data_IF_890083184297
#
_entry.id   IF_890083184297
#
_cell.length_a   1.000
_cell.length_b   1.000
_cell.length_c   1.000
_cell.angle_alpha   90.00
_cell.angle_beta   90.00
_cell.angle_gamma   90.00
#
_symmetry.space_group_name_H-M   'P 1'
#
loop_
_entity.id
_entity.type
_entity.pdbx_description
1 polymer ?
#
# COMPACT_ATOMS: atom_id res chain seq x y z
N UNK A 1 11.73 7.12 14.90
CA UNK A 1 11.04 6.37 14.52
C UNK A 1 10.11 6.13 12.85
N UNK A 2 11.00 5.70 12.51
CA UNK A 2 10.75 5.81 10.52
C UNK A 2 9.90 4.92 10.60
N UNK A 3 8.52 5.59 9.90
CA UNK A 3 6.82 4.95 9.07
C UNK A 3 7.30 4.23 8.00
N UNK A 4 7.64 3.02 7.96
CA UNK A 4 7.79 2.73 5.84
C UNK A 4 6.43 2.43 5.33
N UNK A 5 6.52 2.80 4.30
CA UNK A 5 5.22 2.17 3.30
C UNK A 5 5.38 2.29 2.07
N UNK A 6 4.55 1.57 0.91
CA UNK A 6 5.09 1.24 -0.23
C UNK A 6 4.09 1.39 -0.94
N UNK A 7 3.46 2.41 -0.64
CA UNK A 7 2.28 3.19 -1.41
C UNK A 7 2.00 4.29 -1.44
N UNK A 8 2.13 5.36 -2.40
CA UNK A 8 1.21 6.48 -2.19
C UNK A 8 0.09 6.64 -1.72
N UNK A 9 -0.66 6.10 -1.38
CA UNK A 9 -2.15 6.53 -1.06
C UNK A 9 -1.87 6.41 0.58
N UNK A 10 -1.01 5.12 1.31
CA UNK A 10 -1.10 5.06 2.47
C UNK A 10 -0.14 6.32 3.07
N UNK A 11 1.02 6.65 1.69
CA UNK A 11 1.74 7.53 2.59
C UNK A 11 0.90 9.30 2.92
N UNK A 12 0.15 9.23 2.03
CA UNK A 12 -0.96 10.55 1.45
C UNK A 12 -2.22 9.92 3.21
N UNK A 13 -2.46 8.75 3.21
CA UNK A 13 -3.52 8.97 4.57
C UNK A 13 -2.56 9.40 5.69
N UNK A 14 -1.35 8.54 6.12
CA UNK A 14 -0.64 8.95 7.10
C UNK A 14 -0.25 10.74 6.74
N UNK A 15 0.10 10.90 6.23
CA UNK A 15 -0.06 12.34 5.96
C UNK A 15 -0.71 13.05 6.94
N UNK A 16 -2.41 12.89 6.25
CA UNK A 16 -3.25 13.35 6.70
C UNK A 16 -4.00 12.79 8.37
N UNK A 17 -3.43 12.18 8.60
CA UNK A 17 -3.57 11.80 10.41
C UNK A 17 -2.25 12.08 11.18
N UNK A 18 -1.00 12.74 10.84
CA UNK A 18 -0.06 13.09 11.33
C UNK A 18 -0.92 14.88 11.43
N UNK A 19 -1.31 15.17 10.37
CA UNK A 19 -1.53 16.94 10.31
C UNK A 19 -2.70 17.22 10.57
N UNK A 20 -3.35 16.04 11.01
CA UNK A 20 -5.42 16.28 11.91
C UNK A 20 -5.16 17.14 12.61
N UNK A 21 -3.84 17.00 13.93
CA UNK A 21 -3.99 17.84 14.74
C UNK A 21 -3.86 19.27 14.12
N UNK A 22 -3.76 19.64 12.95
CA UNK A 22 -3.65 21.11 12.82
C UNK A 22 -4.19 21.76 11.93
N UNK A 23 -5.21 20.87 11.16
CA UNK A 23 -6.03 21.02 9.96
C UNK A 23 -7.45 20.79 9.60
N UNK A 24 -8.43 21.49 9.46
CA UNK A 24 -9.93 20.94 9.79
C UNK A 24 -10.40 20.83 7.78
N UNK A 25 -10.27 19.51 7.82
CA UNK A 25 -10.87 19.71 6.02
C UNK A 25 -10.21 18.76 5.03
N UNK A 26 -11.04 17.05 5.06
CA UNK A 26 -10.50 16.69 4.28
C UNK A 26 -11.58 16.54 2.86
N UNK A 27 -11.32 16.33 2.10
CA UNK A 27 -12.36 16.06 0.83
C UNK A 27 -13.09 14.37 1.19
N UNK A 28 -14.32 14.17 1.07
CA UNK A 28 -14.70 12.96 1.01
C UNK A 28 -15.46 13.11 0.06
N UNK A 29 -15.41 11.50 -0.51
CA UNK A 29 -15.93 11.37 -2.12
C UNK A 29 -16.70 10.19 -1.84
N UNK A 30 -18.06 10.42 -2.73
CA UNK A 30 -19.18 9.10 -2.12
C UNK A 30 -19.49 9.07 -3.59
N UNK A 31 -19.03 7.52 -3.69
CA UNK A 31 -19.18 6.94 -5.15
C UNK A 31 -20.23 6.28 -5.12
N UNK A 32 -21.34 6.14 -6.06
CA UNK A 32 -22.29 5.28 -6.01
C UNK A 32 -22.09 4.35 -7.12
N UNK A 33 -22.85 2.50 -6.80
CA UNK A 33 -22.50 1.75 -7.76
C UNK A 33 -23.85 1.61 -7.92
N UNK A 34 -24.62 1.75 -8.68
CA UNK A 34 -25.64 0.50 -9.08
C UNK A 34 -25.99 -0.81 -9.21
N UNK A 35 -26.71 -1.53 -8.29
CA UNK A 35 -26.73 -3.36 -8.42
C UNK A 35 -27.64 -3.54 -9.93
N UNK A 36 -28.16 -3.10 -10.48
CA UNK A 36 -28.35 -3.22 -12.13
C UNK A 36 -27.38 -3.43 -13.23
N UNK A 37 -26.27 -2.12 -13.18
CA UNK A 37 -25.71 -2.18 -13.87
C UNK A 37 -25.57 -1.22 -14.94
N UNK A 38 -27.39 -0.30 -14.61
CA UNK A 38 -27.80 0.76 -15.51
C UNK A 38 -26.58 1.75 -15.69
N UNK A 39 -26.00 2.63 -16.46
CA UNK A 39 -25.35 3.50 -16.27
C UNK A 39 -26.06 4.90 -16.85
N UNK A 40 -27.55 4.53 -16.36
CA UNK A 40 -28.10 6.11 -16.77
C UNK A 40 -29.24 6.44 -15.30
N UNK A 41 -29.24 5.40 -14.15
CA UNK A 41 -30.07 5.77 -13.13
C UNK A 41 -29.44 7.25 -12.50
N UNK A 42 -30.76 8.51 -12.76
CA UNK A 42 -30.28 9.81 -11.75
C UNK A 42 -30.72 9.59 -10.69
N UNK A 43 -29.78 9.64 -9.57
CA UNK A 43 -29.75 9.36 -7.98
C UNK A 43 -30.36 10.54 -7.91
N UNK A 44 -31.40 10.76 -7.23
CA UNK A 44 -31.78 12.46 -6.70
C UNK A 44 -31.07 12.63 -5.71
N UNK A 45 -30.99 14.25 -6.20
CA UNK A 45 -29.91 15.10 -5.50
C UNK A 45 -29.92 14.94 -3.68
N UNK A 46 -31.39 14.64 -3.57
CA UNK A 46 -31.62 15.12 -1.94
C UNK A 46 -31.22 13.11 -1.60
N UNK A 47 -30.74 12.10 -1.71
CA UNK A 47 -30.17 11.16 -1.56
C UNK A 47 -28.86 11.29 -1.51
N UNK A 48 -28.23 11.89 -2.53
CA UNK A 48 -26.75 12.39 -3.39
C UNK A 48 -26.53 13.36 -1.18
N UNK A 49 -27.14 14.56 -1.16
CA UNK A 49 -26.74 15.06 0.07
C UNK A 49 -27.07 14.85 1.29
N UNK A 50 -27.83 13.23 1.24
CA UNK A 50 -27.94 12.81 2.28
C UNK A 50 -27.09 11.93 2.70
N UNK A 51 -26.19 10.80 1.71
CA UNK A 51 -25.39 9.94 2.04
C UNK A 51 -23.86 10.77 1.94
N UNK A 52 -24.10 12.18 1.67
CA UNK A 52 -22.77 13.40 1.82
C UNK A 52 -22.58 13.66 3.56
N UNK A 53 -24.00 14.01 3.84
CA UNK A 53 -23.82 14.74 5.51
C UNK A 53 -23.46 12.79 6.25
N UNK A 54 -23.83 11.75 5.71
CA UNK A 54 -24.08 10.71 6.35
C UNK A 54 -22.22 10.25 6.67
N UNK A 55 -22.07 10.26 5.56
CA UNK A 55 -20.38 10.27 5.35
C UNK A 55 -19.16 11.22 5.92
N UNK A 56 -19.66 12.23 5.83
CA UNK A 56 -19.27 13.82 6.82
C UNK A 56 -19.43 13.48 7.86
N UNK A 57 -20.64 13.05 8.64
CA UNK A 57 -20.74 12.85 9.99
C UNK A 57 -19.94 11.75 10.91
N UNK A 58 -19.66 10.26 9.89
CA UNK A 58 -18.85 9.28 10.43
C UNK A 58 -17.84 9.69 10.23
N UNK A 59 -17.16 10.28 9.65
CA UNK A 59 -15.37 10.88 9.47
C UNK A 59 -15.29 11.80 10.50
N UNK A 60 -16.07 13.14 11.01
CA UNK A 60 -16.53 13.56 12.53
C UNK A 60 -16.27 12.70 13.35
N UNK A 61 -17.20 11.96 13.54
CA UNK A 61 -17.24 10.81 14.67
C UNK A 61 -15.98 9.94 14.30
N UNK A 62 -15.46 10.06 13.54
CA UNK A 62 -13.91 9.02 13.37
C UNK A 62 -12.74 9.60 14.27
N UNK A 63 -12.48 10.90 13.70
CA UNK A 63 -11.84 11.79 14.40
C UNK A 63 -11.86 12.37 15.60
N UNK A 64 -13.00 12.34 16.21
CA UNK A 64 -13.61 12.58 17.96
C UNK A 64 -13.17 11.53 18.57
N UNK A 65 -12.83 10.20 18.25
CA UNK A 65 -12.83 9.35 18.75
C UNK A 65 -11.55 8.60 18.54
N UNK A 66 -10.42 9.34 17.78
CA UNK A 66 -9.06 8.76 16.90
C UNK A 66 -8.56 8.79 18.18
N UNK A 67 -7.47 7.76 18.24
CA UNK A 67 -6.02 7.53 18.94
C UNK A 67 -4.97 8.31 17.99
N UNK A 68 -4.30 9.38 18.67
CA UNK A 68 -3.26 10.23 17.86
C UNK A 68 -2.55 9.09 17.42
N UNK A 69 -2.00 9.49 16.02
CA UNK A 69 -0.60 8.73 15.70
C UNK A 69 0.16 9.97 15.61
N UNK A 70 0.93 9.10 16.91
CA UNK A 70 2.18 10.27 17.01
C UNK A 70 3.11 9.63 16.13
N UNK A 71 3.53 10.89 15.14
CA UNK A 71 4.84 10.90 14.00
C UNK A 71 4.86 12.13 14.02
N UNK A 72 5.98 12.00 12.40
CA UNK A 72 6.66 13.08 12.20
C UNK A 72 6.65 13.12 10.77
N UNK A 73 5.95 14.37 9.50
CA UNK A 73 5.77 13.66 8.26
C UNK A 73 6.75 14.00 7.52
N UNK A 74 8.13 14.22 8.12
CA UNK A 74 9.98 14.21 7.88
C UNK A 74 9.95 12.67 8.23
N UNK A 75 9.93 11.42 8.63
CA UNK A 75 9.51 10.26 9.05
C UNK A 75 9.07 9.50 7.99
N UNK A 76 7.69 10.09 7.51
CA UNK A 76 7.47 8.76 6.41
C UNK A 76 8.43 8.55 5.20
N UNK A 77 8.75 7.30 5.42
CA UNK A 77 9.30 6.89 4.13
C UNK A 77 8.40 6.11 3.28
N UNK A 78 8.19 6.52 2.00
CA UNK A 78 7.23 6.02 1.19
C UNK A 78 8.33 5.40 -0.06
N UNK A 79 8.15 4.27 -0.33
CA UNK A 79 8.80 3.14 -1.14
C UNK A 79 7.92 2.32 -2.41
N UNK A 80 6.79 3.56 -3.47
CA UNK A 80 6.31 2.45 -4.27
C UNK A 80 6.89 2.16 -5.21
N UNK A 81 7.76 1.07 -5.58
CA UNK A 81 8.81 0.26 -6.37
C UNK A 81 7.99 -0.07 -7.19
N UNK A 82 6.20 -0.62 -7.02
CA UNK A 82 5.70 -1.70 -7.71
C UNK A 82 6.31 -3.13 -7.98
N UNK A 83 7.21 -3.83 -7.11
CA UNK A 83 7.71 -4.71 -6.73
C UNK A 83 7.65 -6.21 -7.42
N UNK A 84 6.01 -5.88 -7.25
CA UNK A 84 5.51 -7.25 -7.56
C UNK A 84 5.52 -7.53 -9.36
N UNK A 85 5.40 -6.76 -9.96
CA UNK A 85 5.95 -6.79 -11.09
C UNK A 85 6.96 -6.41 -12.23
N UNK A 86 7.21 -7.00 -13.48
CA UNK A 86 8.69 -6.62 -13.99
C UNK A 86 10.02 -7.50 -13.15
N UNK A 87 10.75 -7.26 -13.68
CA UNK A 87 12.53 -8.09 -13.66
C UNK A 87 12.51 -7.34 -12.40
N UNK A 88 13.53 -8.00 -11.46
CA UNK A 88 13.76 -7.78 -9.58
C UNK A 88 15.61 -7.85 -9.77
N UNK A 89 16.24 -8.28 -10.80
CA UNK A 89 17.50 -9.19 -10.84
C UNK A 89 18.17 -7.75 -10.12
N UNK A 90 18.13 -6.73 -10.61
CA UNK A 90 19.21 -5.60 -10.66
C UNK A 90 19.12 -5.15 -8.39
N UNK A 91 20.11 -4.73 -7.81
CA UNK A 91 20.59 -4.45 -6.72
C UNK A 91 19.88 -2.77 -6.64
N UNK A 92 18.80 -2.64 -5.63
CA UNK A 92 18.36 -1.15 -5.62
C UNK A 92 17.40 -0.85 -6.57
N UNK A 93 17.62 0.73 -6.69
CA UNK A 93 16.20 1.31 -7.56
C UNK A 93 16.79 1.61 -9.10
N UNK A 94 16.94 0.70 -9.93
CA UNK A 94 17.72 0.32 -11.06
C UNK A 94 16.88 0.89 -12.32
N UNK A 95 16.92 0.54 -13.24
CA UNK A 95 16.13 0.55 -15.05
C UNK A 95 15.46 -0.26 -15.08
N UNK A 96 15.10 -1.56 -14.35
CA UNK A 96 14.23 -2.28 -14.31
C UNK A 96 12.89 -2.38 -13.60
N UNK A 97 13.30 -1.01 -12.55
CA UNK A 97 12.36 -0.50 -11.54
C UNK A 97 11.19 0.80 -12.83
N UNK A 98 12.46 1.44 -13.39
CA UNK A 98 11.82 2.36 -14.50
C UNK A 98 10.99 2.01 -15.49
N UNK A 99 11.18 0.71 -16.09
CA UNK A 99 10.90 0.05 -17.18
C UNK A 99 8.99 -0.79 -16.53
N UNK A 100 9.45 -1.03 -15.35
CA UNK A 100 8.28 -1.73 -14.81
C UNK A 100 7.06 -0.88 -14.49
N UNK A 101 7.94 0.44 -13.94
CA UNK A 101 6.70 1.44 -13.88
C UNK A 101 5.87 1.92 -15.23
N UNK A 102 6.91 2.58 -16.02
CA UNK A 102 6.82 2.96 -17.41
C UNK A 102 5.56 2.04 -18.14
N UNK A 103 5.69 0.48 -18.12
CA UNK A 103 4.95 -0.45 -18.27
C UNK A 103 3.30 -0.04 -18.01
N UNK A 104 3.31 -0.03 -16.23
CA UNK A 104 2.00 0.17 -15.86
C UNK A 104 1.08 1.25 -16.20
N UNK A 105 2.41 2.27 -15.99
CA UNK A 105 1.78 4.04 -16.43
C UNK A 105 1.28 4.39 -18.28
N UNK A 106 1.80 2.98 -18.87
CA UNK A 106 1.48 3.30 -20.51
C UNK A 106 0.16 3.60 -21.02
N UNK A 107 -0.80 3.30 -20.32
CA UNK A 107 -2.22 3.47 -20.39
C UNK A 107 -2.41 5.37 -20.50
N UNK A 108 -1.36 6.15 -19.78
CA UNK A 108 -0.99 7.28 -20.05
C UNK A 108 -0.12 8.14 -20.15
N UNK A 109 0.15 7.86 -22.18
CA UNK A 109 1.53 8.06 -22.70
C UNK A 109 1.96 9.55 -22.46
N UNK A 110 0.96 10.85 -22.36
CA UNK A 110 1.29 11.81 -22.26
C UNK A 110 1.61 12.63 -20.75
N UNK A 111 1.39 11.69 -19.61
CA UNK A 111 2.31 11.83 -18.62
C UNK A 111 3.13 10.78 -17.83
N UNK A 112 2.87 9.55 -18.82
CA UNK A 112 4.11 8.48 -18.25
C UNK A 112 5.30 8.97 -17.94
N UNK A 113 6.24 9.27 -18.60
CA UNK A 113 6.98 9.49 -18.18
C UNK A 113 7.84 10.28 -16.62
N UNK A 114 7.20 11.64 -16.71
CA UNK A 114 7.28 12.48 -16.08
C UNK A 114 6.72 11.96 -14.28
N UNK A 115 5.72 11.02 -14.43
CA UNK A 115 5.07 10.24 -13.26
C UNK A 115 6.13 9.13 -12.93
N UNK A 116 6.66 8.49 -14.21
CA UNK A 116 7.69 7.64 -13.73
C UNK A 116 8.68 8.27 -13.12
N UNK A 117 9.42 9.18 -13.39
CA UNK A 117 10.81 9.93 -12.89
C UNK A 117 10.32 10.65 -11.84
N UNK A 118 9.34 11.39 -10.89
CA UNK A 118 8.59 11.34 -10.02
C UNK A 118 8.85 10.71 -9.13
N UNK A 119 8.54 9.34 -9.18
CA UNK A 119 8.01 8.49 -8.63
C UNK A 119 9.44 7.84 -8.34
N UNK A 120 10.16 7.82 -8.67
CA UNK A 120 11.82 6.63 -8.85
C UNK A 120 12.87 7.59 -8.08
N UNK A 121 12.56 9.26 -8.49
CA UNK A 121 13.26 10.32 -7.80
C UNK A 121 12.80 9.99 -6.18
N UNK A 122 11.59 10.01 -5.79
CA UNK A 122 11.26 10.51 -4.87
C UNK A 122 11.54 8.96 -3.73
N UNK A 123 11.25 8.04 -4.15
CA UNK A 123 11.98 6.53 -3.78
C UNK A 123 13.39 6.87 -3.65
N UNK A 124 13.65 6.86 -4.30
CA UNK A 124 15.54 6.91 -4.54
C UNK A 124 15.72 8.46 -3.00
N UNK A 125 15.16 8.99 -3.06
CA UNK A 125 15.28 9.97 -2.22
C UNK A 125 15.51 9.56 -0.52
N UNK A 126 13.99 8.97 -0.39
CA UNK A 126 13.26 8.45 0.49
C UNK A 126 14.08 7.23 1.22
N UNK A 127 14.80 6.39 0.05
CA UNK A 127 15.80 5.24 0.67
C UNK A 127 17.00 5.60 1.01
N UNK A 128 17.32 6.73 0.43
CA UNK A 128 18.97 7.78 0.86
C UNK A 128 18.54 8.23 2.29
N UNK A 129 17.38 8.54 2.83
CA UNK A 129 17.68 9.30 3.93
C UNK A 129 17.44 8.13 4.91
N UNK A 130 16.29 6.96 4.34
CA UNK A 130 15.90 5.89 5.69
C UNK A 130 17.43 5.41 5.85
N UNK A 131 18.46 5.18 4.41
CA UNK A 131 20.03 4.55 5.46
C UNK A 131 20.78 5.03 5.71
N UNK A 132 20.52 6.67 5.64
CA UNK A 132 21.14 7.64 6.77
C UNK A 132 20.64 7.42 8.52
N UNK A 133 19.18 7.27 8.37
CA UNK A 133 18.58 7.02 9.57
C UNK A 133 18.93 6.18 10.25
N UNK A 134 18.53 4.68 9.67
CA UNK A 134 19.06 3.75 10.43
C UNK A 134 20.44 3.30 10.77
N UNK A 135 21.39 4.38 10.09
CA UNK A 135 22.80 3.36 10.58
C UNK A 135 22.99 4.24 11.78
N UNK A 136 22.05 5.16 11.83
CA UNK A 136 22.29 6.33 13.03
C UNK A 136 21.49 5.98 14.29
N UNK A 137 21.11 4.51 14.25
CA UNK A 137 20.20 3.46 14.99
C UNK A 137 18.75 4.05 15.14
N UNK A 138 18.29 4.82 14.18
CA UNK A 138 16.56 5.04 14.34
C UNK A 138 15.85 3.76 14.03
N UNK A 139 14.96 3.41 14.60
CA UNK A 139 13.64 2.41 14.88
C UNK A 139 13.08 2.76 13.39
N UNK A 140 12.93 1.49 12.82
CA UNK A 140 11.75 1.36 11.68
C UNK A 140 10.40 0.64 12.47
N UNK A 141 9.44 1.23 11.50
CA UNK A 141 7.76 0.76 11.82
C UNK A 141 7.49 0.46 10.53
N UNK A 142 7.33 -0.56 10.28
CA UNK A 142 6.83 -0.82 8.48
C UNK A 142 5.59 -1.33 8.71
N UNK A 143 4.53 -0.67 7.66
CA UNK A 143 3.44 -0.84 7.45
C UNK A 143 2.73 -2.22 6.26
N UNK A 144 3.04 -3.40 7.02
CA UNK A 144 3.00 -4.53 6.04
C UNK A 144 1.58 -5.14 5.75
N UNK A 145 0.96 -5.43 4.41
CA UNK A 145 -0.23 -6.21 3.97
C UNK A 145 -0.15 -7.06 3.35
N UNK A 146 -1.29 -7.99 2.86
CA UNK A 146 -0.55 -9.01 1.97
C UNK A 146 -1.31 -8.40 0.71
N UNK A 147 -1.02 -7.17 0.18
CA UNK A 147 -0.81 -6.81 -0.84
C UNK A 147 0.60 -7.13 -1.84
N UNK A 148 0.84 -7.80 -2.72
CA UNK A 148 2.10 -8.54 -3.53
C UNK A 148 2.91 -7.14 -2.81
N UNK A 149 2.93 -6.49 -3.62
CA UNK A 149 3.57 -4.97 -3.53
C UNK A 149 4.25 -5.01 -2.13
N UNK A 150 3.60 -4.87 -1.04
CA UNK A 150 3.83 -4.36 0.29
C UNK A 150 4.68 -5.57 0.49
N UNK A 151 4.20 -6.98 0.20
CA UNK A 151 5.20 -7.81 0.74
C UNK A 151 6.22 -7.98 -0.21
N UNK A 152 6.40 -7.37 -1.34
CA UNK A 152 7.82 -7.48 -2.23
C UNK A 152 8.34 -6.24 -1.11
N UNK A 153 8.12 -5.23 -1.17
CA UNK A 153 8.61 -4.04 -0.25
C UNK A 153 9.31 -4.37 1.10
N UNK A 154 8.72 -5.48 1.99
CA UNK A 154 9.21 -5.65 2.61
C UNK A 154 10.38 -6.73 2.85
N UNK A 155 10.55 -7.64 1.53
CA UNK A 155 11.30 -8.77 1.56
C UNK A 155 12.48 -7.93 1.30
N UNK A 156 12.26 -6.96 -0.16
CA UNK A 156 13.39 -5.89 -0.52
C UNK A 156 13.84 -5.50 0.18
N UNK A 157 13.86 -4.34 1.55
CA UNK A 157 13.89 -3.53 2.60
C UNK A 157 14.66 -4.61 2.87
N UNK A 158 14.42 -5.26 3.63
CA UNK A 158 15.33 -6.40 4.23
C UNK A 158 16.34 -6.50 4.04
N UNK A 159 16.70 -7.16 2.29
CA UNK A 159 17.83 -7.17 1.83
C UNK A 159 18.45 -6.12 1.54
N UNK A 160 18.55 -4.84 1.47
CA UNK A 160 18.69 -3.57 1.05
C UNK A 160 19.33 -3.58 2.40
N UNK A 161 19.24 -3.68 3.65
CA UNK A 161 19.48 -3.29 5.09
C UNK A 161 20.52 -4.31 5.81
N UNK A 162 20.37 -5.52 4.74
CA UNK A 162 21.47 -6.02 5.01
C UNK A 162 22.79 -5.65 5.15
N UNK A 163 23.45 -4.81 4.75
CA UNK A 163 24.85 -4.15 4.41
C UNK A 163 25.37 -3.47 6.05
N UNK A 164 23.62 -3.09 6.52
CA UNK A 164 24.01 -2.03 7.71
C UNK A 164 23.86 -2.85 8.92
N UNK A 165 23.49 -4.40 8.79
CA UNK A 165 23.90 -5.67 9.43
C UNK A 165 22.25 -6.05 10.69
N UNK A 166 21.92 -6.57 9.99
CA UNK A 166 20.08 -6.97 10.49
C UNK A 166 20.26 -6.76 11.94
N UNK A 167 20.80 -7.86 12.88
CA UNK A 167 21.05 -7.31 14.00
C UNK A 167 21.23 -6.21 14.94
N UNK A 168 21.49 -4.78 13.94
CA UNK A 168 21.73 -3.51 14.91
C UNK A 168 20.59 -2.86 14.73
N UNK A 169 19.46 -3.52 13.77
CA UNK A 169 18.33 -2.87 13.43
C UNK A 169 16.96 -2.91 15.06
N UNK A 170 16.22 -1.93 15.01
CA UNK A 170 14.99 -1.87 15.82
C UNK A 170 14.25 -1.77 14.51
N UNK A 171 13.47 -2.97 14.24
CA UNK A 171 12.43 -3.21 13.23
C UNK A 171 11.18 -3.79 13.70
N UNK A 172 9.98 -3.29 13.94
CA UNK A 172 8.42 -3.19 14.04
C UNK A 172 7.80 -3.33 12.41
N UNK A 173 6.76 -4.01 13.14
CA UNK A 173 6.02 -4.42 12.03
C UNK A 173 4.31 -3.98 12.44
N UNK A 174 3.52 -3.25 11.63
CA UNK A 174 1.88 -2.95 12.00
C UNK A 174 1.20 -3.85 10.69
N UNK A 175 1.00 -5.24 10.70
CA UNK A 175 -0.05 -5.78 10.09
C UNK A 175 -1.17 -5.58 9.93
N UNK A 176 -1.61 -5.22 8.48
CA UNK A 176 -2.89 -5.17 8.64
C UNK A 176 -4.07 -6.16 8.58
N UNK A 177 -4.69 -6.22 9.65
CA UNK A 177 -6.06 -7.07 9.76
C UNK A 177 -6.58 -7.60 8.65
N UNK A 178 -6.70 -8.86 8.45
CA UNK A 178 -7.20 -9.19 7.05
C UNK A 178 -8.73 -9.09 7.23
N UNK A 179 -9.48 -9.39 8.27
CA UNK A 179 -10.67 -9.19 8.81
C UNK A 179 -11.18 -8.65 9.71
N UNK A 180 -11.77 -7.63 10.13
CA UNK A 180 -12.59 -6.88 11.14
C UNK A 180 -14.03 -6.76 10.60
N UNK A 181 -14.44 -7.40 12.05
CA UNK A 181 -16.30 -7.12 12.34
C UNK A 181 -16.04 -5.66 13.25
N UNK A 182 -16.88 -5.09 12.07
CA UNK A 182 -17.57 -3.83 12.60
C UNK A 182 -18.40 -3.82 13.73
N UNK A 183 -18.45 -2.82 14.78
CA UNK A 183 -20.08 -2.41 15.34
C UNK A 183 -21.29 -2.72 14.86
N UNK A 184 -21.75 -2.40 13.70
CA UNK A 184 -22.80 -2.92 12.97
C UNK A 184 -22.80 -4.30 12.49
N UNK A 185 -21.74 -4.84 12.79
CA UNK A 185 -22.11 -6.59 12.49
C UNK A 185 -21.69 -7.08 11.60
N UNK A 186 -21.14 -6.30 10.74
CA UNK A 186 -20.18 -6.29 9.16
C UNK A 186 -18.85 -6.84 9.25
N UNK A 187 -18.76 -8.02 8.26
CA UNK A 187 -17.68 -8.51 8.27
C UNK A 187 -16.79 -7.81 7.21
N UNK A 188 -16.13 -6.76 7.15
CA UNK A 188 -15.03 -6.12 6.21
C UNK A 188 -13.63 -7.29 5.73
N UNK A 189 -13.19 -7.00 5.17
CA UNK A 189 -11.93 -7.56 4.70
C UNK A 189 -11.04 -6.69 3.80
N UNK A 190 -9.74 -6.29 4.52
CA UNK A 190 -8.94 -5.56 4.15
C UNK A 190 -8.21 -6.26 2.94
N UNK A 191 -7.83 -5.53 1.87
CA UNK A 191 -6.31 -5.88 1.09
C UNK A 191 -5.27 -5.32 1.30
N UNK A 192 -5.78 -3.74 1.28
CA UNK A 192 -4.16 -2.80 1.65
C UNK A 192 -4.52 -1.88 2.55
N UNK A 193 -3.66 -1.32 3.06
CA UNK A 193 -3.63 -0.19 3.98
C UNK A 193 -3.87 0.99 3.56
N UNK A 194 -4.55 1.16 1.90
CA UNK A 194 -5.03 2.31 1.16
C UNK A 194 -6.64 2.46 1.61
N UNK A 195 -6.83 1.34 1.58
CA UNK A 195 -8.37 1.11 2.26
C UNK A 195 -8.35 1.22 4.15
N UNK A 196 -7.36 1.66 4.68
CA UNK A 196 -7.81 2.29 6.26
C UNK A 196 -7.97 4.09 5.98
N UNK A 197 -9.49 4.23 6.44
CA UNK A 197 -9.29 5.79 6.98
C UNK A 197 -8.08 6.33 7.55
N UNK A 198 -7.63 7.62 7.95
CA UNK A 198 -6.71 7.93 8.09
C UNK A 198 -6.38 8.03 9.58
N UNK A 199 -7.98 8.19 10.24
CA UNK A 199 -8.40 8.82 12.07
C UNK A 199 -8.01 7.26 12.54
N UNK A 200 -8.28 6.33 11.58
CA UNK A 200 -7.46 4.63 12.54
C UNK A 200 -6.25 4.24 12.67
N UNK A 201 -4.97 5.14 12.05
CA UNK A 201 -3.71 4.75 11.94
C UNK A 201 -3.21 4.86 13.21
N UNK A 202 -3.66 5.80 14.40
CA UNK A 202 -2.86 5.72 15.80
C UNK A 202 -3.73 4.45 16.73
N UNK A 203 -4.74 3.71 16.30
CA UNK A 203 -5.46 2.69 16.78
C UNK A 203 -4.59 1.33 16.23
N UNK A 204 -4.38 1.61 14.86
CA UNK A 204 -3.61 0.27 14.26
C UNK A 204 -1.76 0.36 14.51
N UNK A 205 -1.36 1.69 14.94
CA UNK A 205 0.07 1.36 15.61
C UNK A 205 -0.17 0.77 16.39
N UNK A 206 -0.87 0.74 17.85
CA UNK A 206 -0.81 0.02 18.63
C UNK A 206 -0.54 -1.50 18.75
N UNK A 207 -0.87 -2.11 17.60
CA UNK A 207 -0.34 -3.49 16.98
C UNK A 207 0.99 -3.88 16.52
N UNK A 208 1.60 -3.00 16.78
CA UNK A 208 3.22 -3.03 15.89
C UNK A 208 3.39 -4.06 17.15
N UNK A 209 4.73 -5.19 16.33
CA UNK A 209 4.78 -6.17 16.77
C UNK A 209 6.54 -6.15 16.36
N UNK A 210 7.73 -6.36 17.23
CA UNK A 210 8.98 -6.27 17.17
C UNK A 210 9.25 -7.94 16.13
N UNK A 211 9.79 -7.64 15.33
CA UNK A 211 10.37 -8.55 14.40
C UNK A 211 12.09 -9.25 14.94
N UNK A 212 11.84 -10.59 14.96
CA UNK A 212 13.20 -11.10 15.21
C UNK A 212 14.56 -11.17 14.20
N UNK A 213 15.36 -10.92 14.23
CA UNK A 213 16.55 -11.04 13.81
C UNK A 213 16.49 -12.13 12.64
N UNK A 214 16.61 -13.38 13.08
CA UNK A 214 16.18 -14.52 12.15
C UNK A 214 14.85 -14.40 10.89
N UNK A 215 13.66 -13.48 11.74
CA UNK A 215 13.10 -13.48 10.67
C UNK A 215 13.68 -12.29 9.42
N UNK A 216 13.75 -11.33 9.89
CA UNK A 216 14.51 -10.05 8.96
C UNK A 216 15.71 -10.72 8.11
N UNK A 217 16.58 -11.97 8.88
CA UNK A 217 17.48 -12.42 7.36
C UNK A 217 16.30 -13.25 6.69
N UNK A 218 15.31 -14.27 7.00
CA UNK A 218 14.97 -15.04 6.31
C UNK A 218 13.80 -14.09 5.32
N UNK A 219 13.42 -12.98 5.17
CA UNK A 219 12.46 -12.37 4.54
C UNK A 219 13.99 -11.76 3.46
N UNK A 220 14.97 -11.70 3.85
CA UNK A 220 15.48 -11.16 2.91
C UNK A 220 16.56 -11.88 1.93
N UNK A 221 16.85 -13.44 2.66
CA UNK A 221 17.17 -14.28 2.00
C UNK A 221 15.94 -15.12 1.09
N UNK A 222 14.88 -14.85 1.34
CA UNK A 222 13.62 -15.26 0.24
C UNK A 222 13.83 -13.70 -1.23
N UNK A 223 13.84 -12.86 -0.43
CA UNK A 223 14.11 -11.39 -1.81
C UNK A 223 15.63 -12.16 -2.76
N UNK A 224 16.31 -12.61 -2.00
CA UNK A 224 17.08 -12.89 -3.01
C UNK A 224 16.66 -14.21 -4.00
N UNK A 225 16.07 -15.51 -3.57
CA UNK A 225 15.49 -16.59 -4.27
C UNK A 225 14.47 -16.28 -5.34
N UNK A 226 13.47 -14.76 -4.75
CA UNK A 226 13.39 -14.35 -6.24
C UNK A 226 13.69 -13.37 -7.16
N UNK A 227 14.68 -13.05 -6.59
CA UNK A 227 15.73 -12.09 -7.63
C UNK A 227 16.46 -13.20 -8.66
N UNK A 228 16.87 -14.43 -7.88
CA UNK A 228 17.20 -15.35 -8.35
C UNK A 228 16.39 -15.83 -9.65
N UNK A 229 14.68 -16.40 -9.33
CA UNK A 229 13.90 -16.78 -10.33
C UNK A 229 13.58 -15.78 -11.17
N UNK A 230 13.79 -14.17 -10.71
CA UNK A 230 13.22 -13.13 -11.46
C UNK A 230 12.13 -13.56 -12.93
N UNK A 231 11.04 -14.09 -12.22
CA UNK A 231 9.99 -14.04 -12.70
C UNK A 231 9.09 -12.19 -12.68
N UNK A 232 8.83 -12.25 -13.87
CA UNK A 232 7.63 -10.99 -14.33
C UNK A 232 6.82 -10.65 -13.19
N UNK A 233 6.05 -11.60 -12.94
CA UNK A 233 5.31 -11.87 -11.74
C UNK A 233 5.52 -12.08 -10.29
N UNK A 234 5.16 -11.67 -9.56
CA UNK A 234 4.99 -11.81 -8.39
C UNK A 234 3.39 -12.09 -6.88
N UNK A 235 3.17 -12.89 -6.90
CA UNK A 235 1.99 -12.42 -6.12
C UNK A 235 1.85 -13.57 -4.81
N UNK A 236 0.95 -13.60 -3.95
CA UNK A 236 0.74 -13.61 -2.68
C UNK A 236 -0.02 -15.06 -2.70
N UNK A 237 0.42 -16.14 -2.40
CA UNK A 237 -0.42 -17.90 -2.34
C UNK A 237 -0.61 -18.18 -1.11
N UNK A 238 -1.34 -18.43 -0.25
CA UNK A 238 -1.76 -18.80 0.64
C UNK A 238 -0.75 -18.01 1.93
N UNK A 239 -1.30 -16.72 1.82
CA UNK A 239 0.51 -15.97 2.63
C UNK A 239 1.92 -15.91 2.64
N UNK A 240 2.04 -16.58 1.16
CA UNK A 240 3.56 -16.85 1.11
C UNK A 240 3.81 -15.97 -0.23
N UNK A 241 4.81 -15.09 -0.27
CA UNK A 241 5.39 -14.16 -1.80
C UNK A 241 5.90 -15.41 -2.28
N UNK A 242 5.59 -15.56 -3.71
CA UNK A 242 6.10 -16.47 -4.51
C UNK A 242 5.91 -15.71 -5.96
N UNK A 243 7.03 -16.50 -7.19
CA UNK A 243 6.84 -16.26 -7.89
C UNK A 243 6.08 -16.71 -8.69
N UNK A 244 4.90 -16.35 -9.80
CA UNK A 244 4.05 -16.30 -10.71
C UNK A 244 4.29 -16.21 -12.15
N UNK A 245 3.30 -17.03 -12.92
CA UNK A 245 3.38 -17.04 -14.06
C UNK A 245 2.85 -16.00 -15.20
N UNK A 246 3.07 -15.33 -15.95
CA UNK A 246 2.13 -13.46 -16.13
C UNK A 246 0.49 -14.37 -16.39
N UNK A 247 0.35 -15.17 -16.70
CA UNK A 247 -1.28 -16.29 -16.94
C UNK A 247 -1.54 -16.22 -15.92
N UNK A 248 -1.21 -15.90 -14.63
CA UNK A 248 -2.09 -16.18 -13.33
C UNK A 248 -3.21 -15.16 -13.70
N UNK A 249 -4.05 -14.66 -13.64
CA UNK A 249 -5.02 -14.13 -13.63
C UNK A 249 -5.67 -13.57 -14.74
N UNK A 250 -5.36 -14.45 -15.57
CA UNK A 250 -5.75 -14.54 -16.79
C UNK A 250 -7.28 -14.77 -16.89
N UNK A 251 -7.16 -16.43 -16.29
CA UNK A 251 -8.80 -17.25 -16.11
C UNK A 251 -9.74 -16.02 -15.56
N UNK A 252 -9.66 -15.48 -14.60
CA UNK A 252 -10.18 -14.22 -13.64
C UNK A 252 -10.25 -12.82 -14.31
N UNK A 253 -9.78 -12.79 -15.08
CA UNK A 253 -10.06 -11.46 -16.20
C UNK A 253 -11.10 -12.07 -17.14
N UNK A 254 -10.76 -12.49 -17.99
CA UNK A 254 -11.61 -13.25 -18.83
C UNK A 254 -13.17 -13.13 -18.07
N UNK A 255 -13.49 -14.00 -17.04
CA UNK A 255 -14.70 -14.01 -16.39
C UNK A 255 -15.31 -13.12 -16.00
N UNK A 256 -14.45 -11.79 -15.79
CA UNK A 256 -15.10 -10.54 -15.35
C UNK A 256 -15.44 -9.90 -16.78
N UNK A 257 -14.16 -10.11 -17.82
CA UNK A 257 -14.83 -9.43 -19.01
C UNK A 257 -16.22 -10.24 -19.63
N UNK A 258 -16.28 -11.60 -19.35
CA UNK A 258 -17.39 -12.24 -20.35
C UNK A 258 -18.87 -11.99 -19.61
N UNK A 259 -18.66 -11.51 -17.97
CA UNK A 259 -19.65 -10.83 -17.38
C UNK A 259 -20.33 -9.66 -17.40
N UNK A 260 -19.23 -9.25 -17.90
CA UNK A 260 -19.68 -7.81 -17.87
C UNK A 260 -20.12 -7.27 -19.72
N UNK A 261 -19.81 -8.06 -20.35
CA UNK A 261 -20.27 -8.46 -22.08
C UNK A 261 -21.60 -9.02 -21.53
N UNK A 262 -22.09 -10.18 -21.06
CA UNK A 262 -23.49 -10.31 -20.87
C UNK A 262 -24.46 -9.70 -20.08
N UNK A 263 -23.99 -9.13 -19.67
CA UNK A 263 -24.70 -7.87 -18.88
C UNK A 263 -25.22 -6.91 -19.68
N UNK A 264 -24.37 -6.40 -20.62
CA UNK A 264 -25.02 -5.48 -21.91
C UNK A 264 -25.43 -5.94 -22.79
N UNK A 265 -25.90 -7.30 -22.98
CA UNK A 265 -26.56 -7.84 -24.17
C UNK A 265 -27.90 -8.18 -23.55
N UNK A 266 -28.63 -7.81 -22.43
CA UNK A 266 -29.63 -7.40 -21.81
C UNK A 266 -30.48 -6.41 -21.99
#
# INVERSE_FOLDING_TARGET
MLEVVFSDSVAGAMLVAIGHQHSVGGATAVIFANEDGEQNATIPQAEIEKFQREAEERERRGWENAVPFEGKRENIVNLPLALSVGHISQTGIGTEREEAISLLTGTFPDIASQVVEEMLDTARKSYAELLKQVQNGEPIRIWASREPDAMCGLYWLMEQLRPVGLEKLDVTVVELPEWEKRPDGCIVQYTGWGEIEPYRFGEMALLEKKLPVNLLRSLASHWVELQQENATLRAVLNGKLVSAPECLYDTCLLYTSDAADEARSV
#
